data_IF_054431895369
#
_entry.id   IF_054431895369
#
_cell.length_a   1.000
_cell.length_b   1.000
_cell.length_c   1.000
_cell.angle_alpha   90.00
_cell.angle_beta   90.00
_cell.angle_gamma   90.00
#
_symmetry.space_group_name_H-M   'P 1'
#
loop_
_entity.id
_entity.type
_entity.pdbx_description
1 polymer ?
#
# COMPACT_ATOMS: atom_id res chain seq x y z
N UNK A 1 -24.53 52.06 11.75
CA UNK A 1 -24.61 50.95 12.07
C UNK A 1 -25.59 50.31 11.19
N UNK A 2 -26.04 50.72 10.49
CA UNK A 2 -26.57 49.70 9.47
C UNK A 2 -25.90 49.04 7.90
N UNK A 3 -24.67 49.60 7.57
CA UNK A 3 -24.03 49.08 6.44
C UNK A 3 -22.96 47.84 7.14
N UNK A 4 -22.37 47.78 8.50
CA UNK A 4 -22.10 46.57 9.29
C UNK A 4 -22.69 45.33 9.42
N UNK A 5 -24.27 45.55 9.66
CA UNK A 5 -25.16 44.64 9.93
C UNK A 5 -25.62 44.02 8.39
N UNK A 6 -25.89 45.24 7.73
CA UNK A 6 -25.58 44.22 6.08
C UNK A 6 -24.56 43.63 5.44
N UNK A 7 -23.77 43.88 6.07
CA UNK A 7 -22.23 43.55 5.20
C UNK A 7 -21.95 41.85 6.55
N UNK A 8 -22.27 41.94 7.30
CA UNK A 8 -22.66 40.39 8.12
C UNK A 8 -23.29 39.57 7.24
N UNK A 9 -24.50 40.32 7.26
CA UNK A 9 -25.71 39.26 6.44
C UNK A 9 -24.90 38.56 5.33
N UNK A 10 -24.09 39.67 4.42
CA UNK A 10 -24.26 39.36 3.45
C UNK A 10 -23.16 37.86 3.12
N UNK A 11 -22.07 38.22 4.08
CA UNK A 11 -20.78 37.13 4.67
C UNK A 11 -21.40 36.14 5.28
N UNK A 12 -22.57 35.84 6.22
CA UNK A 12 -23.25 34.67 6.30
C UNK A 12 -24.18 34.01 5.90
N UNK A 13 -24.24 34.30 4.71
CA UNK A 13 -25.27 34.04 3.47
C UNK A 13 -24.25 33.66 2.64
N UNK A 14 -23.16 33.80 2.16
CA UNK A 14 -22.49 33.58 1.44
C UNK A 14 -21.36 32.11 1.90
N UNK A 15 -21.35 32.07 2.82
CA UNK A 15 -20.94 31.18 3.68
C UNK A 15 -21.73 29.88 4.04
N UNK A 16 -23.44 30.10 3.76
CA UNK A 16 -24.39 29.11 4.41
C UNK A 16 -24.14 28.80 2.91
N UNK A 17 -24.04 29.26 1.64
CA UNK A 17 -23.82 29.22 0.28
C UNK A 17 -22.86 27.62 -0.29
N UNK A 18 -21.78 28.31 0.07
CA UNK A 18 -20.43 27.09 0.58
C UNK A 18 -20.63 26.27 0.97
N UNK A 19 -21.30 25.84 2.35
CA UNK A 19 -21.85 25.34 3.13
C UNK A 19 -22.20 24.16 2.57
N UNK A 20 -23.80 24.44 1.33
CA UNK A 20 -24.48 23.77 0.63
C UNK A 20 -24.11 23.36 -0.24
N UNK A 21 -23.31 24.15 -1.19
CA UNK A 21 -22.34 23.07 -2.16
C UNK A 21 -21.60 22.46 -1.73
N UNK A 22 -20.74 22.34 -0.64
CA UNK A 22 -19.19 21.51 -0.49
C UNK A 22 -20.31 20.48 0.34
N UNK A 23 -21.39 19.88 0.86
CA UNK A 23 -22.86 19.39 0.93
C UNK A 23 -22.95 18.23 -0.29
N UNK A 24 -23.61 19.16 -1.06
CA UNK A 24 -23.92 18.11 -1.92
C UNK A 24 -23.15 17.67 -2.73
N UNK A 25 -22.07 18.24 -3.03
CA UNK A 25 -20.78 17.70 -3.63
C UNK A 25 -19.91 16.03 -3.05
N UNK A 26 -20.30 16.52 -1.48
CA UNK A 26 -19.41 15.14 -0.88
C UNK A 26 -20.89 13.87 -0.93
N UNK A 27 -22.02 14.55 -1.13
CA UNK A 27 -23.07 13.76 -0.95
C UNK A 27 -23.37 13.08 -2.70
N UNK A 28 -23.35 13.77 -3.66
CA UNK A 28 -22.66 13.07 -5.11
C UNK A 28 -21.33 12.24 -4.70
N UNK A 29 -20.37 12.77 -4.66
CA UNK A 29 -19.60 11.46 -4.19
C UNK A 29 -19.72 10.45 -4.25
N UNK A 30 -20.00 10.71 -2.36
CA UNK A 30 -20.26 9.49 -1.99
C UNK A 30 -21.97 8.79 -2.67
N UNK A 31 -22.52 9.21 -2.69
CA UNK A 31 -23.43 8.33 -3.79
C UNK A 31 -23.27 7.71 -5.09
N UNK A 32 -21.86 8.08 -5.83
CA UNK A 32 -21.63 7.89 -7.04
C UNK A 32 -20.17 6.38 -6.51
N UNK A 33 -19.53 6.41 -5.37
CA UNK A 33 -18.85 5.31 -5.05
C UNK A 33 -19.73 4.52 -4.50
N UNK A 34 -21.04 4.31 -3.73
CA UNK A 34 -21.75 3.68 -3.55
C UNK A 34 -22.01 3.01 -4.60
N UNK A 35 -22.67 3.28 -5.81
CA UNK A 35 -23.15 2.62 -7.41
C UNK A 35 -21.56 2.03 -8.10
N UNK A 36 -20.13 1.93 -6.95
CA UNK A 36 -19.49 1.55 -7.78
C UNK A 36 -18.35 2.46 -8.92
N UNK A 37 -18.67 3.62 -8.68
CA UNK A 37 -18.10 4.34 -9.94
C UNK A 37 -17.36 5.70 -9.26
N UNK A 38 -15.83 5.12 -9.68
CA UNK A 38 -14.87 5.82 -9.28
C UNK A 38 -14.68 7.13 -9.89
N UNK A 39 -14.61 8.41 -8.08
CA UNK A 39 -14.57 9.82 -8.46
C UNK A 39 -13.38 10.31 -8.58
N UNK A 40 -12.38 9.57 -8.25
CA UNK A 40 -11.25 10.15 -7.86
C UNK A 40 -9.61 9.59 -9.06
N UNK A 41 -8.86 9.81 -9.05
CA UNK A 41 -7.82 9.52 -10.04
C UNK A 41 -7.50 8.12 -10.01
N UNK A 42 -7.32 7.29 -11.18
CA UNK A 42 -7.74 6.16 -11.33
C UNK A 42 -6.62 5.63 -10.52
N UNK A 43 -5.51 4.27 -9.75
CA UNK A 43 -4.55 3.99 -9.83
C UNK A 43 -3.85 3.50 -11.10
N UNK A 44 -2.19 3.39 -11.06
CA UNK A 44 -1.03 2.88 -11.86
C UNK A 44 -1.82 1.44 -12.61
N UNK A 45 -1.85 1.60 -14.00
CA UNK A 45 -2.42 -0.18 -14.48
C UNK A 45 -3.93 0.66 -15.05
N UNK A 46 -4.30 1.90 -14.39
CA UNK A 46 -5.60 1.97 -15.17
C UNK A 46 -5.70 3.68 -16.14
N UNK A 47 -6.58 4.03 -16.62
CA UNK A 47 -6.68 5.03 -17.32
C UNK A 47 -8.21 5.80 -16.64
N UNK A 48 -8.24 7.03 -16.40
CA UNK A 48 -9.76 7.77 -16.58
C UNK A 48 -9.79 7.94 -17.79
N UNK A 49 -10.93 7.44 -18.32
CA UNK A 49 -11.74 7.84 -19.67
C UNK A 49 -13.13 8.92 -19.15
N UNK A 50 -13.67 9.64 -20.13
CA UNK A 50 -14.56 10.19 -20.41
C UNK A 50 -15.37 10.37 -21.82
N UNK A 51 -16.59 9.80 -22.07
CA UNK A 51 -17.17 10.10 -23.12
C UNK A 51 -17.74 11.36 -23.15
N UNK A 52 -18.32 11.54 -22.14
CA UNK A 52 -19.17 12.57 -21.86
C UNK A 52 -19.01 13.23 -20.47
N UNK A 53 -19.90 14.33 -20.39
CA UNK A 53 -19.76 14.96 -19.10
C UNK A 53 -20.28 14.81 -17.83
N UNK A 54 -21.03 13.47 -17.71
CA UNK A 54 -22.14 12.75 -17.13
C UNK A 54 -21.24 11.00 -17.09
N UNK A 55 -20.17 10.39 -18.39
CA UNK A 55 -20.12 9.42 -18.34
C UNK A 55 -18.43 9.59 -18.32
N UNK A 56 -18.02 9.02 -16.98
CA UNK A 56 -16.47 8.86 -16.63
C UNK A 56 -16.48 7.21 -16.28
N UNK A 57 -15.45 6.75 -16.64
CA UNK A 57 -15.29 5.44 -16.53
C UNK A 57 -13.44 4.89 -16.71
N UNK A 58 -13.24 4.00 -15.51
CA UNK A 58 -12.08 3.63 -15.72
C UNK A 58 -11.70 2.08 -16.52
N UNK A 59 -10.92 2.57 -17.67
CA UNK A 59 -10.55 1.63 -18.20
C UNK A 59 -8.92 0.59 -18.03
N UNK A 60 -8.41 -0.33 -18.22
CA UNK A 60 -7.15 -0.57 -18.30
C UNK A 60 -6.00 -0.37 -19.13
N UNK A 61 -5.11 0.23 -18.70
CA UNK A 61 -3.87 1.21 -19.38
C UNK A 61 -3.54 -0.19 -19.81
N UNK A 62 -2.85 -0.32 -21.43
CA UNK A 62 -2.70 -1.75 -22.21
C UNK A 62 -1.41 -1.64 -21.89
N UNK A 63 -0.77 -0.65 -21.49
CA UNK A 63 0.66 -0.39 -21.70
C UNK A 63 1.78 -0.78 -19.98
N UNK A 64 0.58 -0.56 -19.14
CA UNK A 64 1.32 -0.41 -17.99
C UNK A 64 0.25 -1.37 -17.04
N UNK A 65 -0.48 -1.65 -17.21
CA UNK A 65 -1.14 -3.13 -16.79
C UNK A 65 -0.27 -3.98 -16.52
N UNK A 66 0.07 -4.67 -17.99
CA UNK A 66 1.01 -6.10 -17.75
C UNK A 66 2.10 -6.21 -16.42
N UNK A 67 2.71 -4.84 -16.41
CA UNK A 67 3.64 -4.55 -15.45
C UNK A 67 3.40 -4.81 -13.90
N UNK A 68 2.16 -4.05 -14.39
CA UNK A 68 1.62 -4.21 -12.60
C UNK A 68 1.07 -5.50 -12.35
N UNK A 69 0.89 -6.30 -13.16
CA UNK A 69 0.48 -7.72 -13.39
C UNK A 69 1.56 -7.95 -13.22
N UNK A 70 2.49 -8.31 -13.48
CA UNK A 70 3.93 -8.64 -12.91
C UNK A 70 4.74 -8.76 -11.73
N UNK A 71 4.61 -7.13 -11.40
CA UNK A 71 4.78 -6.69 -10.27
C UNK A 71 4.10 -7.35 -8.64
N UNK A 72 2.84 -7.91 -9.33
CA UNK A 72 1.84 -8.59 -8.24
C UNK A 72 2.41 -9.98 -7.69
N UNK A 73 2.51 -10.71 -9.04
CA UNK A 73 2.55 -12.28 -9.64
C UNK A 73 4.14 -12.59 -8.63
N UNK A 74 5.18 -11.52 -8.83
CA UNK A 74 6.10 -11.53 -8.83
C UNK A 74 5.83 -11.39 -6.81
N UNK A 75 5.55 -10.89 -6.11
CA UNK A 75 5.52 -10.72 -4.59
C UNK A 75 5.01 -11.96 -4.28
N UNK A 76 4.08 -12.01 -4.91
CA UNK A 76 2.55 -13.49 -4.77
C UNK A 76 3.64 -14.39 -4.79
N UNK A 77 4.77 -14.48 -5.52
CA UNK A 77 5.79 -16.32 -4.93
C UNK A 77 6.13 -16.00 -3.69
N UNK A 78 6.57 -14.93 -3.17
CA UNK A 78 7.07 -14.62 -1.74
C UNK A 78 8.57 -15.02 -1.82
N UNK A 79 9.45 -15.27 -3.05
CA UNK A 79 10.61 -15.55 -3.17
C UNK A 79 11.40 -14.26 -2.52
N UNK A 80 11.12 -13.04 -3.20
CA UNK A 80 11.63 -11.80 -3.14
C UNK A 80 10.72 -10.67 -2.06
N UNK A 81 11.70 -9.77 -1.28
CA UNK A 81 10.91 -9.15 -0.32
C UNK A 81 10.25 -7.69 -1.11
N UNK A 82 8.77 -7.53 -0.89
CA UNK A 82 7.96 -6.03 -1.72
C UNK A 82 9.61 -5.01 -2.03
N UNK A 83 10.82 -4.77 -1.34
CA UNK A 83 11.12 -4.00 -1.25
C UNK A 83 12.27 -4.47 -2.63
N UNK A 84 12.99 -5.70 -2.16
CA UNK A 84 13.58 -5.72 -3.50
C UNK A 84 12.65 -6.13 -4.70
N UNK A 85 11.94 -6.24 -5.27
CA UNK A 85 11.24 -6.39 -6.08
C UNK A 85 10.75 -5.06 -6.58
N UNK A 86 10.54 -3.85 -6.00
CA UNK A 86 10.48 -2.20 -6.41
C UNK A 86 11.84 -2.38 -6.99
N UNK A 87 12.87 -2.62 -6.55
CA UNK A 87 14.34 -2.18 -6.95
C UNK A 87 14.59 -2.55 -8.32
N UNK A 88 14.21 -3.99 -8.49
CA UNK A 88 14.48 -4.82 -9.69
C UNK A 88 13.51 -4.12 -10.92
N UNK A 89 12.25 -3.95 -10.47
CA UNK A 89 11.46 -2.85 -11.30
C UNK A 89 11.86 -1.97 -11.99
N UNK A 90 12.58 -1.08 -11.05
CA UNK A 90 13.08 0.35 -10.87
C UNK A 90 13.93 0.56 -11.78
N UNK A 91 15.48 -0.65 -11.81
CA UNK A 91 16.27 -1.05 -13.36
C UNK A 91 15.88 -1.64 -14.14
N UNK A 92 14.88 -1.56 -14.72
CA UNK A 92 13.88 -1.96 -15.61
C UNK A 92 13.31 -0.83 -16.27
N UNK A 93 13.62 0.13 -15.80
CA UNK A 93 13.05 1.61 -16.08
C UNK A 93 11.06 2.03 -15.59
N UNK A 94 10.88 1.21 -14.68
CA UNK A 94 9.63 1.45 -14.01
C UNK A 94 9.60 1.57 -12.73
N UNK A 95 10.06 2.65 -12.45
CA UNK A 95 10.44 3.25 -11.12
C UNK A 95 8.70 3.48 -10.09
N UNK A 96 9.01 3.14 -9.11
CA UNK A 96 7.81 3.56 -8.08
C UNK A 96 8.09 3.78 -6.88
N UNK A 97 8.00 4.63 -6.23
CA UNK A 97 8.98 4.96 -4.90
C UNK A 97 8.39 4.06 -3.80
N UNK A 98 9.05 3.60 -3.02
CA UNK A 98 8.90 2.16 -1.72
C UNK A 98 7.58 2.65 -1.12
N UNK A 99 7.08 3.50 -0.62
CA UNK A 99 5.62 3.87 -0.01
C UNK A 99 4.55 3.91 -1.12
N UNK A 100 4.75 4.72 -2.36
CA UNK A 100 3.89 4.14 -2.92
C UNK A 100 3.59 3.17 -3.41
N UNK A 101 4.91 2.14 -3.79
CA UNK A 101 4.49 0.87 -4.28
C UNK A 101 4.04 -0.56 -3.07
N UNK A 102 4.44 -0.31 -1.63
CA UNK A 102 3.44 -0.55 -0.85
C UNK A 102 1.91 0.07 -0.51
N UNK A 103 1.36 0.97 -1.22
CA UNK A 103 -0.04 1.12 -0.38
C UNK A 103 -0.66 0.53 -2.25
N UNK A 104 0.15 0.71 -3.14
CA UNK A 104 -0.05 -0.09 -4.96
C UNK A 104 -0.51 -1.33 -4.47
N UNK A 105 0.18 -2.00 -3.57
CA UNK A 105 0.15 -3.07 -3.02
C UNK A 105 -1.30 -4.14 -2.14
N UNK A 106 -1.67 -2.83 -1.60
CA UNK A 106 -2.59 -2.83 -0.70
C UNK A 106 -3.80 -2.06 -1.14
N UNK A 107 -3.52 -1.84 -2.17
CA UNK A 107 -4.98 -1.30 -3.21
C UNK A 107 -6.27 -1.88 -3.63
N UNK A 108 -7.03 -2.24 -2.84
CA UNK A 108 -8.30 -3.17 -3.36
C UNK A 108 -8.70 -2.93 -4.59
N UNK A 109 -8.70 -1.82 -5.06
CA UNK A 109 -9.00 -1.27 -6.35
C UNK A 109 -8.50 -2.36 -7.25
N UNK A 110 -7.12 -2.78 -6.74
CA UNK A 110 -6.93 -4.05 -7.95
C UNK A 110 -7.78 -5.37 -8.31
N UNK A 111 -8.67 -5.37 -6.98
CA UNK A 111 -9.46 -6.59 -6.90
C UNK A 111 -11.03 -6.39 -7.74
N UNK A 112 -11.04 -5.22 -7.90
CA UNK A 112 -12.40 -4.66 -8.31
C UNK A 112 -12.96 -3.60 -7.32
N UNK A 113 -12.64 -3.67 -6.02
CA UNK A 113 -13.38 -2.80 -4.79
C UNK A 113 -13.19 -1.76 -4.90
N UNK A 114 -13.89 -0.99 -4.53
CA UNK A 114 -13.58 0.36 -4.35
C UNK A 114 -14.13 0.99 -2.67
N UNK A 115 -13.07 1.63 -2.24
CA UNK A 115 -13.18 2.15 -0.95
C UNK A 115 -14.32 3.44 -0.50
N UNK A 116 -15.20 3.51 -0.10
CA UNK A 116 -16.16 4.29 0.26
C UNK A 116 -16.28 4.66 1.40
N UNK A 117 -15.50 6.17 1.77
CA UNK A 117 -15.29 6.92 3.06
C UNK A 117 -16.11 6.86 4.67
N UNK A 118 -16.24 7.05 5.14
CA UNK A 118 -16.92 7.61 6.26
C UNK A 118 -17.53 8.16 6.13
N UNK A 119 -19.29 8.46 5.81
CA UNK A 119 -19.84 9.69 5.69
C UNK A 119 -20.91 9.69 6.63
N UNK A 120 -20.88 11.42 7.11
CA UNK A 120 -22.08 12.32 8.23
C UNK A 120 -23.71 12.50 7.46
N UNK A 121 -24.08 11.34 7.23
CA UNK A 121 -25.40 12.03 6.78
C UNK A 121 -26.70 12.45 7.79
N UNK A 122 -27.47 13.61 7.27
CA UNK A 122 -28.07 14.57 8.29
C UNK A 122 -29.77 13.55 9.12
N UNK A 123 -29.72 12.48 7.97
CA UNK A 123 -31.20 12.12 8.42
C UNK A 123 -30.63 10.49 8.66
N UNK A 124 -29.96 9.88 8.55
CA UNK A 124 -29.30 8.37 8.53
C UNK A 124 -28.21 8.15 9.84
N UNK A 125 -27.57 9.56 9.99
CA UNK A 125 -26.51 9.46 10.88
C UNK A 125 -24.92 9.11 9.90
N UNK A 126 -24.10 8.58 11.19
CA UNK A 126 -23.04 7.96 10.59
C UNK A 126 -22.67 6.72 9.68
N UNK A 127 -22.75 6.53 8.72
CA UNK A 127 -22.47 5.55 7.47
C UNK A 127 -20.82 5.25 7.42
N UNK A 128 -20.50 3.72 8.36
CA UNK A 128 -19.06 4.03 8.39
C UNK A 128 -18.49 3.11 6.94
N UNK A 129 -16.88 3.48 7.30
CA UNK A 129 -16.18 3.07 6.06
C UNK A 129 -16.43 1.91 5.31
N UNK A 130 -17.03 1.50 4.05
CA UNK A 130 -16.30 0.42 3.70
C UNK A 130 -16.21 0.06 2.54
N UNK A 131 -16.25 -1.04 1.47
CA UNK A 131 -15.96 -1.22 0.26
C UNK A 131 -16.82 -2.07 -0.36
N UNK A 132 -17.42 -1.44 -1.77
CA UNK A 132 -17.89 -1.91 -2.71
C UNK A 132 -17.39 -2.31 -3.95
N UNK A 133 -18.41 -3.28 -4.45
CA UNK A 133 -17.62 -4.00 -5.85
C UNK A 133 -17.94 -2.54 -6.53
N UNK A 134 -17.14 -2.55 -7.36
CA UNK A 134 -16.73 -1.56 -8.69
C UNK A 134 -16.86 -1.90 -9.85
N UNK A 135 -17.30 -0.51 -10.72
CA UNK A 135 -17.92 -1.30 -12.34
C UNK A 135 -16.58 -0.98 -12.95
N UNK A 136 -14.96 -0.99 -12.55
CA UNK A 136 -14.01 -1.05 -13.24
C UNK A 136 -13.94 -3.15 -13.42
N UNK A 137 -12.99 -3.38 -14.54
CA UNK A 137 -12.23 -4.40 -14.73
C UNK A 137 -10.80 -4.70 -13.69
N UNK A 138 -11.16 -5.88 -13.09
CA UNK A 138 -9.97 -5.72 -12.09
C UNK A 138 -8.89 -7.06 -12.79
N UNK A 139 -7.80 -5.82 -12.16
CA UNK A 139 -6.49 -6.43 -12.63
C UNK A 139 -5.61 -7.35 -12.44
N UNK A 140 -6.29 -7.90 -11.25
CA UNK A 140 -5.43 -9.01 -10.69
C UNK A 140 -6.52 -9.85 -9.64
N UNK A 141 -6.49 -11.30 -9.58
CA UNK A 141 -7.34 -12.09 -8.63
C UNK A 141 -7.33 -11.86 -7.85
N UNK A 142 -8.33 -12.47 -6.68
CA UNK A 142 -8.45 -12.21 -5.26
C UNK A 142 -7.08 -12.80 -4.31
N UNK A 143 -7.26 -14.18 -5.07
CA UNK A 143 -6.43 -15.08 -4.39
C UNK A 143 -4.80 -14.58 -4.86
N UNK A 144 -4.52 -14.23 -5.71
CA UNK A 144 -3.12 -13.32 -6.03
C UNK A 144 -2.56 -12.23 -4.58
N UNK A 145 -3.90 -11.17 -4.97
CA UNK A 145 -4.36 -10.01 -3.42
C UNK A 145 -4.14 -10.72 -2.59
N UNK A 146 -4.90 -11.67 -2.07
CA UNK A 146 -4.71 -12.20 -0.72
C UNK A 146 -3.26 -12.65 -0.12
N UNK A 147 -2.75 -13.68 -1.36
CA UNK A 147 -1.04 -14.16 -0.98
C UNK A 147 -0.18 -12.61 -1.01
N UNK A 148 -0.16 -11.79 -1.39
CA UNK A 148 0.54 -10.16 -1.66
C UNK A 148 0.54 -9.41 -0.05
N UNK A 149 -1.17 -9.71 0.29
CA UNK A 149 -1.07 -9.02 1.55
C UNK A 149 -0.94 -9.48 2.89
N UNK A 150 -0.35 -11.40 2.96
CA UNK A 150 -0.04 -12.00 4.04
C UNK A 150 1.39 -11.65 4.02
N UNK A 151 1.90 -11.67 2.91
CA UNK A 151 3.26 -11.34 2.44
C UNK A 151 3.62 -9.75 3.03
N UNK A 152 2.76 -8.27 2.58
CA UNK A 152 3.28 -7.40 3.03
C UNK A 152 2.88 -6.98 3.95
N UNK A 153 2.10 -7.75 5.04
CA UNK A 153 1.67 -7.40 6.35
C UNK A 153 2.48 -8.18 7.42
N UNK A 154 3.69 -8.53 6.94
CA UNK A 154 4.81 -9.22 7.65
C UNK A 154 4.54 -10.75 8.55
N UNK A 155 3.24 -11.04 7.70
CA UNK A 155 3.01 -12.59 8.40
C UNK A 155 3.69 -13.51 8.16
N UNK A 156 4.48 -13.13 6.65
CA UNK A 156 4.96 -14.11 5.98
C UNK A 156 6.47 -13.60 5.93
N UNK A 157 7.53 -13.93 6.76
CA UNK A 157 8.97 -13.62 6.50
C UNK A 157 9.11 -14.58 5.58
N UNK A 158 9.21 -14.39 4.31
CA UNK A 158 10.29 -15.20 3.08
C UNK A 158 11.54 -16.05 4.12
N UNK A 159 11.97 -17.07 4.52
CA UNK A 159 12.99 -17.21 4.73
C UNK A 159 14.38 -17.20 3.60
N UNK A 160 15.03 -15.67 3.93
CA UNK A 160 16.10 -15.68 2.98
C UNK A 160 17.15 -16.54 3.20
N UNK A 161 17.56 -17.40 2.71
CA UNK A 161 19.06 -18.05 2.78
C UNK A 161 19.90 -17.30 3.36
N UNK A 162 20.03 -17.34 3.88
CA UNK A 162 21.21 -16.29 5.42
C UNK A 162 22.05 -16.77 4.60
N UNK A 163 22.89 -15.15 3.88
CA UNK A 163 23.91 -15.09 3.42
C UNK A 163 24.79 -16.04 4.26
N UNK A 164 25.32 -17.53 3.92
CA UNK A 164 26.15 -17.74 4.47
C UNK A 164 27.91 -16.90 4.26
N UNK A 165 28.64 -16.47 5.16
CA UNK A 165 29.57 -16.00 4.73
C UNK A 165 30.26 -16.93 4.40
N UNK A 166 31.49 -17.52 3.32
CA UNK A 166 32.38 -18.64 3.92
C UNK A 166 33.21 -18.82 4.83
N UNK A 167 33.48 -17.66 5.87
CA UNK A 167 34.04 -17.46 7.06
C UNK A 167 33.62 -18.45 7.93
N UNK A 168 32.22 -17.64 8.09
CA UNK A 168 31.26 -18.11 9.25
C UNK A 168 30.50 -19.35 8.73
N UNK A 169 30.85 -20.16 8.54
CA UNK A 169 29.92 -21.48 8.15
C UNK A 169 29.26 -22.12 8.89
N UNK A 170 29.58 -22.49 10.10
CA UNK A 170 28.91 -22.89 11.23
C UNK A 170 27.76 -22.06 12.00
N UNK A 171 27.57 -21.00 11.43
CA UNK A 171 26.50 -19.69 12.28
C UNK A 171 25.18 -20.13 12.30
N UNK A 172 24.84 -21.79 11.63
CA UNK A 172 23.17 -22.40 11.93
C UNK A 172 23.16 -23.38 12.64
N UNK A 173 24.79 -23.95 13.08
CA UNK A 173 24.60 -25.56 13.49
C UNK A 173 24.97 -25.05 15.11
N UNK A 174 26.02 -24.33 15.44
CA UNK A 174 26.22 -24.16 16.90
C UNK A 174 24.81 -23.24 17.20
N UNK A 175 25.09 -24.05 18.88
CA UNK A 175 24.05 -23.43 19.93
C UNK A 175 25.17 -23.45 21.68
N UNK A 176 24.18 -21.92 21.84
CA UNK A 176 24.98 -21.30 23.11
C UNK A 176 24.93 -22.89 24.23
N UNK A 177 25.57 -23.11 24.24
CA UNK A 177 25.71 -24.20 25.85
C UNK A 177 25.08 -23.51 27.12
N UNK A 178 24.96 -22.38 27.35
CA UNK A 178 24.28 -21.79 28.36
C UNK A 178 22.84 -21.68 27.95
N UNK A 179 22.32 -20.94 27.13
CA UNK A 179 20.89 -20.76 26.80
C UNK A 179 20.30 -21.19 25.26
N UNK A 180 21.21 -22.26 24.74
CA UNK A 180 20.91 -23.45 23.27
C UNK A 180 20.15 -22.11 22.55
N UNK A 181 20.43 -20.76 22.68
CA UNK A 181 20.39 -19.84 21.51
C UNK A 181 21.46 -20.85 20.09
N UNK A 182 20.55 -20.04 18.71
CA UNK A 182 21.57 -20.14 17.71
C UNK A 182 22.65 -18.92 18.08
N UNK A 183 24.41 -19.56 18.10
CA UNK A 183 25.12 -18.43 17.91
C UNK A 183 25.56 -17.79 16.34
N UNK A 184 25.60 -16.85 16.24
CA UNK A 184 26.03 -16.08 15.20
C UNK A 184 27.73 -15.23 14.93
N UNK A 185 27.95 -15.35 14.11
CA UNK A 185 29.50 -15.11 13.58
C UNK A 185 29.61 -13.68 13.43
N UNK A 186 30.10 -12.70 13.75
CA UNK A 186 30.95 -11.66 13.41
C UNK A 186 32.43 -11.49 13.23
N UNK A 187 32.95 -10.74 12.19
CA UNK A 187 34.35 -10.04 11.91
C UNK A 187 34.73 -8.98 13.05
N UNK A 188 35.91 -9.20 13.61
CA UNK A 188 37.04 -8.18 14.61
C UNK A 188 38.09 -7.85 13.78
N UNK A 189 38.58 -6.51 13.46
CA UNK A 189 39.35 -6.57 12.91
C UNK A 189 40.78 -5.89 14.00
N UNK A 190 41.90 -6.98 14.18
CA UNK A 190 43.23 -6.71 15.00
C UNK A 190 44.27 -5.98 13.89
N UNK A 191 45.33 -5.89 15.16
CA UNK A 191 47.11 -5.83 14.36
C UNK A 191 46.87 -6.48 13.45
N UNK A 192 46.91 -7.62 13.12
CA UNK A 192 47.36 -8.92 11.91
C UNK A 192 46.51 -8.90 10.92
N UNK A 193 44.75 -8.13 11.30
CA UNK A 193 43.82 -8.18 10.11
C UNK A 193 42.34 -8.80 10.43
N UNK A 194 41.35 -9.23 9.56
CA UNK A 194 40.32 -9.96 9.99
C UNK A 194 40.39 -10.98 10.73
N UNK A 195 39.46 -11.46 12.14
CA UNK A 195 39.13 -12.48 12.60
C UNK A 195 37.61 -12.49 12.66
N UNK A 196 37.35 -13.97 12.57
CA UNK A 196 35.93 -14.42 12.42
C UNK A 196 35.49 -15.19 14.05
N UNK A 197 34.69 -14.51 15.16
CA UNK A 197 34.07 -15.40 16.23
C UNK A 197 33.03 -15.44 16.39
N UNK A 198 32.45 -16.81 16.63
CA UNK A 198 31.11 -17.03 17.25
C UNK A 198 30.79 -16.60 18.05
N UNK A 199 29.74 -15.95 18.49
CA UNK A 199 29.04 -15.85 20.35
C UNK A 199 27.35 -15.50 19.99
N UNK A 200 26.89 -16.15 21.13
CA UNK A 200 25.62 -15.88 21.21
C UNK A 200 24.75 -15.21 20.60
N UNK A 201 23.90 -14.60 20.21
CA UNK A 201 22.88 -13.76 19.77
C UNK A 201 22.50 -12.90 21.14
N UNK A 202 22.18 -13.45 21.99
CA UNK A 202 21.60 -13.47 23.55
C UNK A 202 23.22 -12.94 24.60
N UNK A 203 23.62 -12.43 24.10
CA UNK A 203 24.95 -11.98 24.92
C UNK A 203 25.09 -11.30 26.04
N UNK A 204 23.74 -10.33 25.65
CA UNK A 204 23.71 -9.59 26.83
C UNK A 204 22.49 -10.01 27.88
N UNK A 205 22.53 -11.58 27.78
CA UNK A 205 21.36 -12.11 28.93
C UNK A 205 22.17 -13.05 29.71
N UNK A 206 23.23 -13.40 29.15
CA UNK A 206 24.10 -14.21 30.30
C UNK A 206 26.24 -14.07 30.49
#
# INVERSE_FOLDING_TARGET
>A
ADSITMLSLYISQAQSEDTKISRRTKEGIHASLEKGKCTYKAPRGYINRQIDDEHKFVEIDKEKAPIIREMFAEVAKGVYTPCYIQKLFARRGHYIHKNSFLKMLRNRFYVGEIYVPEYKDQKIGVIPAHYVKGLHEPLIDRDTFEKVQSIVDKKYRPKLTKRTHPDVFLRQYLRCPQCGATMTGSASTGNGGKYYYYHCSKDAKH
#
